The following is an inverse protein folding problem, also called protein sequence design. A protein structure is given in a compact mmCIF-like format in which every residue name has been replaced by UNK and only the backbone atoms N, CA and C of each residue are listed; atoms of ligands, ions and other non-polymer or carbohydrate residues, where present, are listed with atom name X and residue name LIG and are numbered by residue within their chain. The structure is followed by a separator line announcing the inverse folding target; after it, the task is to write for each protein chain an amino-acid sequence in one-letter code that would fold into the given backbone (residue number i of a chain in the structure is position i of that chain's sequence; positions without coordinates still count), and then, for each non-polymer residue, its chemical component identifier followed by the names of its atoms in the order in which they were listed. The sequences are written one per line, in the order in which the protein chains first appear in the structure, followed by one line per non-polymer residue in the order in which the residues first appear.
data_IF_041406935133
#
_entry.id   IF_041406935133
#
_cell.length_a   1.000
_cell.length_b   1.000
_cell.length_c   1.000
_cell.angle_alpha   90.00
_cell.angle_beta   90.00
_cell.angle_gamma   90.00
#
_symmetry.space_group_name_H-M   'P 1'
#
loop_
_entity.id
_entity.type
_entity.pdbx_description
1 polymer ?
#
# COMPACT_ATOMS: atom_id res chain seq x y z
N UNK A 1 -20.89 -14.21 3.94
CA UNK A 1 -19.95 -14.53 2.67
C UNK A 1 -19.45 -13.23 2.15
N UNK A 2 -17.78 -13.14 2.42
CA UNK A 2 -17.52 -11.85 2.16
C UNK A 2 -17.59 -11.48 0.30
N UNK A 3 -17.81 -9.97 0.38
CA UNK A 3 -17.98 -9.68 -1.40
C UNK A 3 -16.34 -10.35 -2.22
N UNK A 4 -16.50 -10.42 -3.39
CA UNK A 4 -15.25 -10.59 -3.91
C UNK A 4 -14.27 -9.78 -3.81
N UNK A 5 -14.45 -8.65 -3.91
CA UNK A 5 -13.63 -7.17 -3.94
C UNK A 5 -13.00 -7.25 -2.46
N UNK A 6 -13.35 -7.67 -1.35
CA UNK A 6 -12.78 -8.04 -0.10
C UNK A 6 -11.81 -9.10 -0.05
N UNK A 7 -12.40 -10.03 -0.73
CA UNK A 7 -11.25 -11.41 -1.04
C UNK A 7 -10.11 -10.93 -1.47
N UNK A 8 -10.21 -9.97 -2.49
CA UNK A 8 -9.18 -10.35 -3.77
C UNK A 8 -8.05 -8.76 -2.45
N UNK A 9 -8.77 -8.09 -1.90
CA UNK A 9 -7.91 -7.26 -0.60
C UNK A 9 -7.20 -7.75 0.49
N UNK A 10 -7.63 -9.30 0.81
CA UNK A 10 -7.45 -10.03 1.52
C UNK A 10 -6.32 -10.58 1.19
N UNK A 11 -6.41 -11.40 -0.53
CA UNK A 11 -5.23 -12.02 -0.78
C UNK A 11 -3.83 -10.98 -1.19
N UNK A 12 -4.40 -10.09 -1.21
CA UNK A 12 -3.44 -8.86 -2.23
C UNK A 12 -2.33 -8.75 -0.65
N UNK A 13 -3.26 -8.15 0.56
CA UNK A 13 -2.45 -8.10 1.46
C UNK A 13 -1.62 -9.27 1.80
N UNK A 14 -1.82 -10.42 2.09
CA UNK A 14 -1.46 -11.74 2.41
C UNK A 14 -0.15 -11.84 1.42
N UNK A 15 -0.43 -11.67 -0.13
CA UNK A 15 0.90 -11.93 -0.63
C UNK A 15 2.01 -10.92 -0.97
N UNK A 16 1.78 -9.34 -0.27
CA UNK A 16 2.62 -8.36 -0.02
C UNK A 16 3.66 -8.61 1.66
N UNK A 17 2.41 -8.71 2.21
CA UNK A 17 3.21 -9.40 4.20
C UNK A 17 4.30 -10.29 3.30
N UNK A 18 4.19 -11.55 2.58
CA UNK A 18 4.89 -12.54 3.06
C UNK A 18 6.06 -12.03 2.16
N UNK A 19 5.79 -11.30 1.15
CA UNK A 19 6.83 -10.69 -0.20
C UNK A 19 7.62 -9.59 1.02
N UNK A 20 7.13 -8.79 1.68
CA UNK A 20 8.23 -8.22 2.59
C UNK A 20 8.74 -9.16 3.54
N UNK A 21 8.16 -9.71 4.11
CA UNK A 21 9.07 -10.68 5.25
C UNK A 21 10.04 -11.41 4.47
N UNK A 22 10.07 -11.93 3.46
CA UNK A 22 10.67 -12.69 2.81
C UNK A 22 12.30 -12.16 2.43
N UNK A 23 11.61 -10.45 1.88
CA UNK A 23 12.45 -9.72 2.11
C UNK A 23 13.42 -9.42 2.86
N UNK A 24 12.91 -9.27 4.02
CA UNK A 24 13.61 -9.01 5.45
C UNK A 24 14.95 -10.02 5.78
N UNK A 25 14.53 -11.35 5.37
CA UNK A 25 15.29 -12.69 5.61
C UNK A 25 16.09 -12.69 4.43
N UNK A 26 16.70 -11.97 3.50
CA UNK A 26 16.93 -12.00 2.27
C UNK A 26 18.53 -12.92 2.06
N UNK A 27 19.10 -13.07 1.84
CA UNK A 27 20.75 -13.41 1.86
C UNK A 27 21.18 -12.38 0.76
N UNK A 28 21.89 -11.33 1.49
CA UNK A 28 22.61 -10.16 0.52
C UNK A 28 23.51 -10.59 -0.61
N UNK A 29 23.87 -12.14 -0.72
CA UNK A 29 24.68 -12.67 -1.74
C UNK A 29 24.00 -13.73 -2.61
N UNK A 30 22.49 -13.36 -2.05
CA UNK A 30 21.87 -14.41 -3.19
C UNK A 30 20.08 -14.02 -3.13
N UNK A 31 20.28 -12.46 -3.86
CA UNK A 31 19.22 -11.99 -4.26
C UNK A 31 17.76 -12.49 -4.51
N UNK A 32 17.57 -13.60 -5.10
CA UNK A 32 16.70 -14.14 -5.46
C UNK A 32 16.04 -15.24 -3.85
N UNK A 33 16.76 -15.13 -3.12
CA UNK A 33 16.14 -15.63 -1.55
C UNK A 33 15.27 -14.71 -1.37
N UNK A 34 15.37 -13.29 -1.90
CA UNK A 34 14.22 -12.38 -1.08
C UNK A 34 12.69 -12.46 -1.92
N UNK A 35 12.68 -13.48 -2.74
CA UNK A 35 11.60 -13.50 -3.06
C UNK A 35 11.09 -15.48 -3.02
N UNK A 36 11.69 -16.11 -2.27
CA UNK A 36 11.28 -17.60 -2.39
C UNK A 36 10.68 -17.88 -1.62
N UNK A 37 9.60 -18.71 -1.32
CA UNK A 37 8.61 -19.23 -0.61
C UNK A 37 9.13 -20.82 0.14
N UNK A 38 10.98 -21.20 -0.69
CA UNK A 38 11.32 -22.64 -0.11
C UNK A 38 12.56 -21.74 0.99
N UNK A 39 13.05 -20.68 0.54
CA UNK A 39 13.84 -19.58 1.85
C UNK A 39 13.22 -19.51 2.97
N UNK A 40 12.43 -18.86 3.01
CA UNK A 40 10.95 -18.11 3.87
C UNK A 40 10.67 -19.50 4.76
N UNK A 41 10.23 -20.48 4.14
CA UNK A 41 9.66 -21.31 4.67
C UNK A 41 10.84 -22.02 5.49
N UNK A 42 11.92 -22.53 5.11
CA UNK A 42 13.50 -22.83 5.96
C UNK A 42 13.48 -21.86 6.94
N UNK A 43 13.27 -20.58 6.83
CA UNK A 43 13.49 -19.55 7.83
C UNK A 43 12.21 -19.44 8.74
N UNK A 44 11.43 -19.54 8.45
CA UNK A 44 10.16 -20.11 9.38
C UNK A 44 10.32 -21.23 10.47
N UNK A 45 10.93 -22.43 9.87
CA UNK A 45 10.89 -23.56 10.30
C UNK A 45 12.12 -23.60 11.07
N UNK A 46 13.61 -22.52 11.14
CA UNK A 46 14.34 -22.77 11.99
C UNK A 46 14.15 -21.79 13.34
N UNK A 47 13.20 -20.91 13.25
CA UNK A 47 12.89 -20.36 14.21
C UNK A 47 11.72 -20.43 15.36
N UNK A 48 10.72 -21.18 14.52
CA UNK A 48 9.56 -21.97 14.93
C UNK A 48 9.95 -23.18 15.99
N UNK A 49 9.17 -23.07 17.44
CA UNK A 49 9.69 -23.77 18.61
C UNK A 49 8.53 -24.83 18.09
N UNK A 50 7.62 -24.95 17.31
CA UNK A 50 6.51 -25.95 16.90
C UNK A 50 7.70 -26.80 15.85
N UNK A 51 8.03 -27.90 16.56
CA UNK A 51 8.85 -28.97 15.12
C UNK A 51 7.76 -29.26 13.39
N UNK A 52 6.91 -28.48 12.78
CA UNK A 52 6.42 -28.53 11.82
C UNK A 52 7.41 -28.09 10.56
N UNK A 53 7.63 -29.22 10.26
CA UNK A 53 8.18 -28.27 8.96
C UNK A 53 7.67 -28.14 7.72
N UNK A 54 7.51 -26.60 7.81
CA UNK A 54 6.18 -26.14 6.62
C UNK A 54 6.72 -26.26 5.46
N UNK A 55 8.03 -25.88 4.58
CA UNK A 55 8.42 -26.44 3.61
C UNK A 55 8.06 -28.03 2.90
N UNK A 56 8.13 -29.10 3.54
CA UNK A 56 7.82 -30.14 3.09
C UNK A 56 6.56 -30.04 3.09
N UNK A 57 5.46 -29.57 3.95
CA UNK A 57 4.01 -29.50 3.58
C UNK A 57 3.40 -28.39 2.69
N UNK A 58 4.73 -27.57 2.54
CA UNK A 58 4.50 -26.67 1.35
C UNK A 58 3.23 -25.36 1.87
N UNK A 59 3.26 -25.46 3.02
CA UNK A 59 2.00 -24.54 3.54
C UNK A 59 1.97 -23.41 3.59
N UNK A 60 2.92 -22.53 3.02
CA UNK A 60 3.24 -20.92 2.79
C UNK A 60 2.75 -20.58 1.22
N UNK A 61 2.91 -21.29 0.63
CA UNK A 61 2.73 -21.59 -1.32
C UNK A 61 1.67 -21.00 -1.77
N UNK A 62 0.32 -21.83 -1.26
CA UNK A 62 -0.70 -20.76 -1.36
C UNK A 62 -0.99 -19.31 -1.31
N UNK A 63 -0.50 -18.91 0.10
CA UNK A 63 -0.54 -17.80 -0.09
C UNK A 63 0.52 -16.73 -0.97
N UNK A 64 1.60 -17.30 -0.97
CA UNK A 64 2.69 -16.85 -1.47
C UNK A 64 2.28 -16.53 -3.66
N UNK A 65 1.22 -17.42 -3.75
CA UNK A 65 0.72 -17.49 -4.61
C UNK A 65 -0.27 -16.86 -4.93
N UNK A 66 -0.77 -16.29 -3.81
CA UNK A 66 -2.17 -15.61 -3.73
C UNK A 66 -2.99 -16.43 -4.01
N UNK A 67 -3.79 -17.69 -3.88
CA UNK A 67 -4.56 -18.29 -4.16
C UNK A 67 -5.55 -18.46 -3.31
N UNK A 68 -5.09 -18.10 -1.94
CA UNK A 68 -5.70 -17.98 -0.66
C UNK A 68 -5.64 -16.49 0.43
N UNK A 69 -6.35 -15.71 0.81
CA UNK A 69 -5.61 -15.50 2.21
C UNK A 69 -5.22 -15.88 2.98
N UNK A 70 -4.03 -15.48 3.86
CA UNK A 70 -3.66 -15.81 5.20
C UNK A 70 -4.81 -15.66 6.35
N UNK A 71 -5.06 -16.71 7.24
CA UNK A 71 -5.80 -16.82 8.12
C UNK A 71 -5.44 -15.91 9.46
N UNK A 72 -6.48 -16.10 10.32
CA UNK A 72 -5.73 -15.44 11.79
C UNK A 72 -4.77 -16.49 12.12
N UNK A 73 -5.17 -17.76 12.33
CA UNK A 73 -3.68 -18.58 12.83
C UNK A 73 -2.44 -18.81 12.17
N UNK A 74 -2.57 -18.19 10.69
CA UNK A 74 -1.36 -17.73 10.09
C UNK A 74 -0.35 -16.50 10.46
N UNK A 75 -1.06 -15.84 10.55
CA UNK A 75 -0.36 -14.45 11.19
C UNK A 75 -0.06 -14.76 12.41
N UNK A 76 -0.68 -15.70 13.51
CA UNK A 76 -0.23 -15.76 14.75
C UNK A 76 0.98 -16.39 14.70
N UNK A 77 0.66 -17.47 13.72
CA UNK A 77 2.47 -18.14 13.45
C UNK A 77 3.47 -17.50 13.06
N UNK A 78 2.71 -16.34 11.95
CA UNK A 78 3.95 -15.25 11.85
C UNK A 78 4.39 -14.19 12.68
N UNK A 79 4.12 -14.21 13.72
CA UNK A 79 4.19 -13.44 14.87
C UNK A 79 5.21 -13.81 16.14
N UNK A 80 4.98 -15.42 16.18
CA UNK A 80 5.91 -15.99 16.89
C UNK A 80 7.04 -16.11 16.83
N UNK A 81 7.57 -15.66 15.53
CA UNK A 81 8.77 -15.81 14.82
C UNK A 81 9.27 -14.12 15.46
N UNK A 82 10.63 -14.10 16.28
CA UNK A 82 10.52 -12.55 16.97
C UNK A 82 11.05 -11.94 15.54
N UNK A 83 11.80 -11.44 14.68
CA UNK A 83 11.76 -10.84 13.84
C UNK A 83 10.48 -10.16 13.20
N UNK A 84 9.45 -10.97 13.00
CA UNK A 84 7.87 -10.72 12.19
C UNK A 84 6.98 -10.72 13.18
N UNK A 85 7.29 -10.29 14.51
CA UNK A 85 6.40 -9.67 15.71
C UNK A 85 5.12 -9.01 14.93
N UNK A 86 6.17 -7.85 14.17
CA UNK A 86 5.19 -6.88 13.47
C UNK A 86 4.01 -7.27 12.33
N UNK A 87 4.17 -8.95 12.10
CA UNK A 87 3.87 -8.97 11.07
C UNK A 87 1.41 -8.92 10.88
N UNK A 88 1.09 -8.76 11.87
CA UNK A 88 -0.05 -8.40 11.46
C UNK A 88 -0.53 -7.10 11.52
N UNK A 89 0.57 -5.91 12.06
CA UNK A 89 0.45 -4.62 11.79
C UNK A 89 0.54 -4.32 10.69
N UNK A 90 1.81 -5.05 9.57
CA UNK A 90 2.38 -4.61 8.27
C UNK A 90 0.86 -5.19 7.38
N UNK A 91 0.63 -6.42 7.80
CA UNK A 91 -0.79 -7.14 7.08
C UNK A 91 -1.83 -6.13 6.76
N UNK A 92 -2.31 -5.41 8.26
CA UNK A 92 -3.63 -4.43 8.38
C UNK A 92 -3.20 -3.24 7.63
N UNK A 93 -2.03 -2.58 7.94
CA UNK A 93 -1.26 -1.43 7.49
C UNK A 93 -0.93 -0.65 6.47
N UNK A 94 -0.36 -2.24 5.44
CA UNK A 94 -0.04 -2.09 4.56
C UNK A 94 1.47 -1.75 4.55
N UNK A 95 2.43 -2.02 3.71
CA UNK A 95 4.03 -1.67 3.26
C UNK A 95 4.05 0.02 3.27
N UNK A 96 4.26 0.87 4.03
CA UNK A 96 4.62 2.08 4.20
C UNK A 96 3.23 2.73 4.55
N UNK A 97 1.94 2.10 5.06
CA UNK A 97 0.81 2.59 4.92
C UNK A 97 -0.38 2.56 3.78
N UNK A 98 -0.08 1.88 3.02
CA UNK A 98 -0.70 1.59 1.59
C UNK A 98 -1.71 1.42 1.74
N UNK A 99 -2.22 -0.21 2.63
CA UNK A 99 -3.67 -0.16 2.97
C UNK A 99 -4.46 1.06 3.43
N UNK A 100 -4.00 1.66 4.75
CA UNK A 100 -4.61 2.53 5.35
C UNK A 100 -5.11 3.66 4.38
N UNK A 101 -3.75 4.17 3.89
CA UNK A 101 -3.93 4.81 2.47
C UNK A 101 -5.44 4.80 1.36
N UNK A 102 -5.24 3.53 0.90
CA UNK A 102 -6.10 3.23 0.25
C UNK A 102 -7.34 2.29 0.63
N UNK A 103 -7.70 1.89 1.74
CA UNK A 103 -8.87 1.29 2.13
C UNK A 103 -9.27 1.77 3.39
N UNK A 104 -8.56 2.53 4.29
CA UNK A 104 -8.59 3.14 5.11
C UNK A 104 -9.85 4.16 5.86
N UNK A 105 -10.70 4.93 6.58
CA UNK A 105 -11.40 5.91 6.43
C UNK A 105 -10.59 6.93 6.86
N UNK A 106 -11.82 7.72 6.67
CA UNK A 106 -11.06 9.61 6.60
C UNK A 106 -9.91 10.08 7.72
N UNK A 107 -10.03 8.78 8.95
CA UNK A 107 -8.98 9.16 10.13
C UNK A 107 -7.90 8.83 9.72
N UNK A 108 -7.52 7.61 8.92
CA UNK A 108 -6.47 6.61 8.15
C UNK A 108 -5.65 7.44 7.10
N UNK A 109 -6.71 7.97 6.64
CA UNK A 109 -6.30 9.37 5.30
C UNK A 109 -5.50 10.66 6.11
N UNK A 110 -5.84 11.16 7.27
CA UNK A 110 -5.36 12.59 8.01
C UNK A 110 -3.93 11.87 8.47
N UNK A 111 -4.16 10.64 9.37
CA UNK A 111 -3.12 10.27 9.83
C UNK A 111 -1.74 10.08 8.48
N UNK A 112 -1.94 9.36 7.55
CA UNK A 112 -0.95 8.84 6.54
C UNK A 112 -0.70 10.56 5.85
N UNK A 113 -1.54 11.17 5.44
CA UNK A 113 -0.99 13.15 5.49
C UNK A 113 0.19 13.46 6.17
N UNK A 114 -0.49 13.04 7.66
CA UNK A 114 0.24 13.72 8.66
C UNK A 114 2.05 13.23 8.93
N UNK A 115 2.13 11.76 8.27
CA UNK A 115 3.32 11.59 7.98
C UNK A 115 4.94 11.91 7.59
N UNK A 116 4.01 12.95 7.15
CA UNK A 116 5.54 13.64 6.12
C UNK A 116 6.58 14.52 6.59
N UNK A 117 7.49 14.25 6.67
CA UNK A 117 8.11 15.00 7.51
C UNK A 117 8.69 15.98 8.16
N UNK A 118 8.29 17.08 7.15
CA UNK A 118 7.86 18.47 8.21
C UNK A 118 6.37 18.49 8.46
N UNK A 119 5.69 17.41 9.09
CA UNK A 119 4.56 17.48 9.68
C UNK A 119 5.02 17.58 11.31
N UNK A 120 4.73 19.04 12.05
CA UNK A 120 4.56 18.43 13.69
C UNK A 120 3.21 18.58 14.32
N UNK A 121 2.81 18.01 15.47
CA UNK A 121 1.74 18.18 16.31
C UNK A 121 0.63 19.48 15.98
N UNK A 122 1.14 20.44 15.70
CA UNK A 122 0.65 21.83 15.63
C UNK A 122 0.27 22.34 13.65
N UNK A 123 0.80 20.99 12.63
CA UNK A 123 0.56 21.66 11.93
C UNK A 123 -1.01 21.52 11.28
N UNK A 124 -1.49 22.37 10.33
CA UNK A 124 -3.02 22.15 10.40
C UNK A 124 -3.08 20.73 9.21
N UNK A 125 -4.39 20.57 9.22
CA UNK A 125 -4.65 19.65 8.12
C UNK A 125 -4.32 19.91 6.70
N UNK A 126 -4.31 21.28 6.68
CA UNK A 126 -4.72 22.04 5.23
C UNK A 126 -2.83 22.31 5.07
N UNK A 127 -2.16 22.90 5.93
CA UNK A 127 -0.38 22.71 5.77
C UNK A 127 -0.37 21.14 5.31
N UNK A 128 -0.44 20.20 6.17
CA UNK A 128 -0.27 19.05 5.80
C UNK A 128 -0.07 18.55 4.26
N UNK A 129 -1.56 19.04 4.00
CA UNK A 129 -1.58 18.80 2.58
C UNK A 129 -0.73 19.61 1.38
N UNK A 130 -0.89 20.26 1.94
CA UNK A 130 -0.02 21.31 0.81
C UNK A 130 1.75 20.78 1.15
N UNK A 131 2.50 20.46 2.51
CA UNK A 131 3.51 19.07 2.38
C UNK A 131 3.78 18.19 1.35
N UNK A 132 2.64 17.69 1.34
CA UNK A 132 2.30 16.27 0.60
C UNK A 132 2.66 16.80 -1.39
N UNK A 133 2.00 17.86 -1.39
CA UNK A 133 1.53 18.27 -2.70
C UNK A 133 2.69 18.67 -2.97
N UNK A 134 3.55 20.02 -2.68
CA UNK A 134 4.86 20.13 -2.90
C UNK A 134 5.98 18.91 -2.90
N UNK A 135 5.87 17.95 -1.87
CA UNK A 135 6.65 17.39 -2.13
C UNK A 135 6.63 16.71 -3.30
N UNK A 136 5.51 16.03 -3.78
CA UNK A 136 6.15 15.49 -5.54
C UNK A 136 6.00 16.04 -6.24
N UNK A 137 5.31 17.60 -6.10
CA UNK A 137 5.57 18.29 -6.92
C UNK A 137 6.87 19.49 -7.41
N UNK A 138 8.08 19.14 -6.38
CA UNK A 138 8.98 19.42 -6.27
C UNK A 138 10.51 18.65 -6.49
N UNK A 139 10.00 16.98 -6.21
CA UNK A 139 10.86 16.40 -6.77
C UNK A 139 11.48 16.35 -7.74
N UNK A 140 13.20 16.23 -7.79
CA UNK A 140 13.79 15.51 -9.12
C UNK A 140 13.52 14.19 -8.75
N UNK A 141 14.07 13.93 -10.28
CA UNK A 141 13.82 12.63 -10.81
C UNK A 141 14.91 11.64 -9.92
N UNK A 142 13.69 10.41 -9.24
CA UNK A 142 14.30 9.76 -9.01
C UNK A 142 14.21 9.79 -7.28
N UNK A 143 13.26 10.85 -6.61
CA UNK A 143 13.63 11.43 -5.12
C UNK A 143 12.13 10.81 -4.56
N UNK A 144 10.83 10.53 -5.73
CA UNK A 144 9.74 10.28 -4.84
C UNK A 144 9.92 8.73 -5.09
N UNK A 145 9.25 8.51 -3.22
CA UNK A 145 9.35 7.11 -3.15
C UNK A 145 7.84 6.16 -2.91
N UNK A 146 7.50 5.08 -2.58
CA UNK A 146 6.45 4.83 -2.13
C UNK A 146 5.83 4.88 -1.22
N UNK A 147 6.14 5.87 0.10
CA UNK A 147 5.82 6.53 1.27
C UNK A 147 5.09 8.28 0.04
N UNK A 148 5.29 8.59 -0.74
CA UNK A 148 5.37 9.75 -1.88
C UNK A 148 3.97 9.45 -2.17
N UNK A 149 3.79 8.07 -2.67
CA UNK A 149 2.56 7.28 -3.15
C UNK A 149 1.55 7.20 -2.08
N UNK A 150 1.63 6.58 -1.00
CA UNK A 150 1.03 6.28 -0.15
C UNK A 150 0.36 7.44 0.23
N UNK A 151 1.25 9.01 0.28
CA UNK A 151 0.71 9.97 1.10
C UNK A 151 -0.46 10.50 0.02
N UNK A 152 0.02 10.30 -1.47
CA UNK A 152 -0.57 11.31 -2.59
C UNK A 152 -2.18 10.49 -2.48
N UNK A 153 -1.83 9.25 -2.53
CA UNK A 153 -3.58 8.17 -2.18
C UNK A 153 -4.36 8.95 -1.51
N UNK A 154 -3.68 8.73 -0.02
CA UNK A 154 -4.53 9.34 0.93
C UNK A 154 -4.78 11.15 0.67
N UNK A 155 -3.80 11.75 0.54
CA UNK A 155 -4.67 12.81 -0.12
C UNK A 155 -5.96 13.36 -1.07
N UNK A 156 -5.38 12.24 -1.71
CA UNK A 156 -6.49 12.10 -3.43
C UNK A 156 -7.65 11.66 -2.44
N UNK A 157 -8.08 10.33 -2.04
CA UNK A 157 -9.33 10.18 -1.40
C UNK A 157 -9.70 11.29 -0.41
N UNK A 158 -8.87 11.77 0.45
CA UNK A 158 -9.21 12.48 1.54
C UNK A 158 -10.04 13.79 0.93
N UNK A 159 -9.44 14.21 0.00
CA UNK A 159 -9.91 15.68 -0.98
C UNK A 159 -11.10 15.22 -1.77
N UNK A 160 -11.57 13.50 -1.98
CA UNK A 160 -12.84 13.16 -2.30
C UNK A 160 -14.21 13.15 -1.83
N UNK A 161 -13.67 13.18 -0.53
CA UNK A 161 -14.90 12.87 0.83
C UNK A 161 -14.99 14.56 1.33
N UNK A 162 -13.93 15.49 1.80
CA UNK A 162 -14.17 16.68 2.09
C UNK A 162 -14.65 18.16 0.63
N UNK A 163 -14.33 17.45 -0.71
CA UNK A 163 -14.85 18.34 -1.58
C UNK A 163 -15.20 18.09 -2.71
N UNK A 164 -16.80 17.33 -1.97
CA UNK A 164 -17.65 16.81 -3.08
C UNK A 164 -17.88 18.04 -4.28
N UNK A 165 -17.77 19.16 -3.86
CA UNK A 165 -18.56 20.30 -4.99
C UNK A 165 -17.31 21.39 -5.59
N UNK A 166 -15.97 20.80 -5.18
CA UNK A 166 -14.57 20.93 -6.08
C UNK A 166 -14.42 20.77 -7.28
N UNK A 167 -15.55 19.79 -7.83
CA UNK A 167 -15.18 18.43 -8.79
C UNK A 167 -15.40 19.29 -10.29
N UNK A 168 -15.86 20.41 -10.44
CA UNK A 168 -15.63 21.15 -11.78
C UNK A 168 -14.51 21.43 -12.54
N UNK A 169 -14.06 20.51 -13.25
CA UNK A 169 -12.97 21.07 -14.56
C UNK A 169 -12.62 22.24 -15.09
N UNK A 170 -11.81 23.15 -15.20
CA UNK A 170 -11.71 23.88 -16.34
C UNK A 170 -12.14 25.29 -15.12
N UNK A 171 -11.93 25.55 -14.09
CA UNK A 171 -12.34 26.27 -13.41
C UNK A 171 -11.14 26.72 -12.00
N UNK A 172 -10.32 25.91 -12.28
CA UNK A 172 -9.21 25.73 -11.11
C UNK A 172 -9.82 25.42 -9.33
N UNK A 173 -11.08 24.67 -9.70
CA UNK A 173 -11.45 24.10 -8.72
C UNK A 173 -11.28 22.75 -8.39
N UNK A 174 -11.01 21.78 -9.19
CA UNK A 174 -10.59 20.23 -9.24
C UNK A 174 -9.01 20.08 -8.03
N UNK A 175 -9.30 20.11 -6.87
CA UNK A 175 -8.38 19.88 -6.09
C UNK A 175 -8.22 18.34 -5.87
N UNK A 176 -9.09 17.54 -6.38
CA UNK A 176 -9.65 16.21 -6.30
C UNK A 176 -8.25 15.13 -7.57
N UNK A 177 -8.34 16.03 -8.40
CA UNK A 177 -7.89 15.97 -9.72
C UNK A 177 -6.32 16.02 -9.68
N UNK A 178 -6.19 17.49 -9.26
CA UNK A 178 -4.43 17.95 -8.77
C UNK A 178 -4.31 16.78 -7.88
N UNK A 179 -4.51 16.34 -6.65
CA UNK A 179 -4.20 14.82 -6.36
C UNK A 179 -3.83 13.97 -6.60
N UNK A 180 -4.67 13.81 -7.64
CA UNK A 180 -4.86 12.23 -8.88
C UNK A 180 -3.47 12.46 -9.35
N UNK A 181 -3.28 13.78 -10.29
CA UNK A 181 -1.74 13.90 -11.18
C UNK A 181 -0.57 13.54 -10.27
N UNK A 182 -0.35 13.98 -8.83
CA UNK A 182 0.75 13.57 -8.11
C UNK A 182 0.49 11.71 -7.60
N UNK A 183 -0.61 11.23 -7.67
CA UNK A 183 -0.59 9.54 -7.86
C UNK A 183 0.03 9.44 -9.28
N UNK A 184 -0.20 9.89 -10.27
CA UNK A 184 0.41 9.53 -11.68
C UNK A 184 1.88 9.82 -11.41
N UNK A 185 2.03 10.98 -11.23
CA UNK A 185 3.69 11.11 -11.41
C UNK A 185 4.09 10.04 -10.07
N UNK A 186 4.25 9.51 -8.93
CA UNK A 186 4.28 8.77 -8.08
C UNK A 186 4.17 7.40 -8.74
N UNK A 187 3.58 7.09 -9.75
CA UNK A 187 3.59 5.66 -10.86
C UNK A 187 4.39 5.38 -11.94
N UNK A 188 4.74 6.95 -12.30
CA UNK A 188 6.10 6.98 -13.36
C UNK A 188 7.17 6.72 -12.93
N UNK A 189 7.19 6.88 -11.58
CA UNK A 189 8.81 6.85 -11.40
C UNK A 189 8.80 5.22 -10.95
N UNK A 190 10.43 4.96 -11.35
CA UNK A 190 10.61 3.41 -11.48
C UNK A 190 11.22 2.69 -10.01
N UNK A 191 11.40 3.85 -9.06
CA UNK A 191 11.91 3.47 -7.86
C UNK A 191 10.18 2.74 -7.48
N UNK A 192 9.29 3.58 -7.47
CA UNK A 192 8.04 2.99 -6.74
C UNK A 192 7.32 2.22 -7.82
N UNK A 193 7.38 1.45 -9.28
CA UNK A 193 6.82 1.12 -9.49
C UNK A 193 7.57 -0.37 -9.32
N UNK A 194 9.31 -0.37 -9.06
CA UNK A 194 10.16 -1.27 -8.17
C UNK A 194 9.84 -1.78 -6.97
N UNK A 195 9.30 -1.02 -6.46
CA UNK A 195 8.66 -1.39 -4.80
C UNK A 195 7.18 -2.36 -5.17
N UNK A 196 6.47 -1.75 -5.79
CA UNK A 196 4.90 -2.23 -5.80
C UNK A 196 5.12 -4.22 -7.09
N UNK A 197 6.27 -4.10 -7.34
CA UNK A 197 6.64 -5.43 -7.97
C UNK A 197 7.23 -6.22 -7.60
N UNK A 198 8.17 -5.71 -6.43
CA UNK A 198 8.68 -6.46 -5.20
C UNK A 198 7.79 -7.18 -4.39
N UNK A 199 6.90 -6.16 -4.04
CA UNK A 199 5.65 -6.82 -3.28
C UNK A 199 4.24 -7.52 -3.73
N UNK A 200 4.85 -7.49 -5.32
CA UNK A 200 3.49 -7.97 -5.92
C UNK A 200 2.41 -7.76 -6.30
N UNK A 201 2.16 -6.14 -6.20
CA UNK A 201 0.91 -5.44 -5.74
C UNK A 201 0.63 -4.64 -7.03
N UNK A 202 1.82 -4.33 -7.47
CA UNK A 202 1.63 -3.64 -8.95
C UNK A 202 0.23 -3.35 -9.43
N UNK A 203 -0.47 -4.74 -10.00
CA UNK A 203 -1.63 -4.82 -10.52
C UNK A 203 -3.05 -4.81 -10.07
N UNK A 204 -2.40 -5.29 -8.45
CA UNK A 204 -4.12 -5.22 -7.84
C UNK A 204 -3.95 -3.45 -7.86
N UNK A 205 -3.06 -2.75 -7.17
CA UNK A 205 -2.89 -1.21 -6.66
C UNK A 205 -3.72 -0.34 -7.90
N UNK A 206 -2.89 -0.73 -9.07
CA UNK A 206 -3.19 0.00 -10.41
C UNK A 206 -4.78 -0.18 -10.45
N UNK A 207 -5.59 -1.40 -10.41
CA UNK A 207 -6.48 -1.53 -10.58
C UNK A 207 -7.84 -0.82 -9.61
N UNK A 208 -6.98 -0.69 -8.34
CA UNK A 208 -7.84 0.15 -7.08
C UNK A 208 -8.00 1.80 -7.37
N UNK A 209 -7.16 1.74 -8.20
CA UNK A 209 -6.81 3.71 -8.04
C UNK A 209 -7.46 3.98 -9.48
N UNK A 210 -7.83 2.73 -10.55
CA UNK A 210 -8.43 2.74 -11.97
C UNK A 210 -10.05 3.18 -11.89
N UNK A 211 -10.49 2.49 -10.25
CA UNK A 211 -11.61 2.13 -10.07
C UNK A 211 -11.58 3.61 -9.27
N UNK A 212 -11.11 3.90 -8.54
CA UNK A 212 -11.42 5.47 -7.53
C UNK A 212 -11.44 6.32 -8.74
N UNK A 213 -10.55 6.34 -9.51
CA UNK A 213 -10.95 7.71 -10.77
C UNK A 213 -11.79 7.58 -11.67
N UNK A 214 -12.30 6.40 -11.77
CA UNK A 214 -13.08 6.32 -12.93
C UNK A 214 -14.80 6.50 -12.39
N UNK A 215 -14.69 6.25 -10.85
CA UNK A 215 -15.84 6.96 -10.11
C UNK A 215 -16.12 8.52 -10.31
N UNK A 216 -14.77 9.14 -9.59
CA UNK A 216 -14.70 10.66 -9.52
C UNK A 216 -15.07 11.09 -10.89
N UNK A 217 -14.50 10.45 -12.05
CA UNK A 217 -14.73 10.98 -13.47
C UNK A 217 -16.43 10.67 -13.66
N UNK A 218 -17.37 9.74 -13.09
CA UNK A 218 -18.56 9.60 -13.87
C UNK A 218 -19.70 10.77 -12.67
N UNK A 219 -18.85 11.57 -11.84
CA UNK A 219 -19.38 12.13 -10.32
C UNK A 219 -19.24 13.55 -10.89
N UNK A 220 -18.74 13.64 -11.36
CA UNK A 220 -17.56 15.01 -11.92
C UNK A 220 -18.92 15.69 -12.39
N UNK A 221 -19.91 16.60 -12.20
CA UNK A 221 -20.25 17.38 -12.93
C UNK A 221 -19.56 18.10 -14.14
N UNK A 222 -20.01 17.51 -15.80
CA UNK A 222 -19.27 18.69 -17.07
C UNK A 222 -19.81 20.01 -16.75
N UNK A 223 -19.00 20.75 -17.33
CA UNK A 223 -19.64 22.14 -17.43
C UNK A 223 -20.00 21.74 -19.00
N UNK A 224 -21.62 21.75 -19.02
CA UNK A 224 -21.82 22.25 -20.66
C UNK A 224 -21.92 23.45 -20.75
N UNK A 225 -20.88 23.89 -21.44
CA UNK A 225 -19.90 25.37 -22.20
C UNK A 225 -20.51 25.48 -23.55
#
# INVERSE_FOLDING_TARGET
MKNRTELAREITQSVALLYELARRVAIPEKPETAYSCYHFSSVYDGYSQEATQTNTTKKWHPFFRGDRPLTKRALDMLESVPMWADARQVYHSGPAGLWRALWGDMCDQVACVRTHPNCTPKTSLHEACRLVEMSVLCAGKGEISLVDLVRSVALYRLRLEIEPAARIDGIGLNMAGCAWSLIQSCLDESAVLGELDALRVKEPIHRELAALETTRAATTPRLAL
#
